data_IF_531475061672
#
_entry.id   IF_531475061672
#
_cell.length_a   1.000
_cell.length_b   1.000
_cell.length_c   1.000
_cell.angle_alpha   90.00
_cell.angle_beta   90.00
_cell.angle_gamma   90.00
#
_symmetry.space_group_name_H-M   'P 1'
#
loop_
_entity.id
_entity.type
_entity.pdbx_description
1 polymer ?
#
# COMPACT_ATOMS: atom_id res chain seq x y z
N UNK A 1 14.40 -49.32 49.59
CA UNK A 1 13.24 -50.33 49.35
C UNK A 1 12.14 -49.44 49.10
N UNK A 2 11.69 -49.29 48.00
CA UNK A 2 10.22 -49.06 47.47
C UNK A 2 9.25 -47.77 48.85
N UNK A 3 8.91 -46.58 47.59
CA UNK A 3 7.97 -46.57 46.06
C UNK A 3 6.18 -45.95 47.15
N UNK A 4 6.33 -44.60 46.12
CA UNK A 4 4.72 -44.57 45.73
C UNK A 4 4.13 -43.79 46.70
N UNK A 5 3.06 -43.06 46.61
CA UNK A 5 2.17 -42.32 45.57
C UNK A 5 1.48 -40.96 46.87
N UNK A 6 0.88 -40.05 46.01
CA UNK A 6 0.06 -39.95 44.90
C UNK A 6 0.05 -38.37 44.54
N UNK A 7 -0.52 -37.83 43.55
CA UNK A 7 -0.52 -36.43 43.11
C UNK A 7 -1.52 -36.05 42.66
N UNK A 8 -1.39 -35.07 42.86
CA UNK A 8 -3.43 -34.32 42.46
C UNK A 8 -2.75 -33.07 42.00
N UNK A 9 -2.56 -33.29 40.30
CA UNK A 9 -2.73 -31.68 39.58
C UNK A 9 -4.07 -31.49 39.54
N UNK A 10 -4.52 -30.49 39.95
CA UNK A 10 -5.54 -29.78 39.35
C UNK A 10 -5.18 -29.06 38.29
N UNK A 11 -5.33 -29.20 36.93
CA UNK A 11 -5.52 -28.41 35.45
C UNK A 11 -6.73 -27.22 35.88
N UNK A 12 -6.38 -25.66 35.44
CA UNK A 12 -7.16 -24.80 34.83
C UNK A 12 -6.48 -24.15 33.88
N UNK A 13 -7.09 -24.26 32.62
CA UNK A 13 -7.04 -23.51 31.41
C UNK A 13 -6.36 -22.36 31.01
N UNK A 14 -4.88 -23.01 30.54
CA UNK A 14 -4.56 -22.22 29.65
C UNK A 14 -5.02 -21.65 28.43
N UNK A 15 -5.49 -20.18 28.40
CA UNK A 15 -6.63 -20.08 26.90
C UNK A 15 -4.87 -20.00 26.49
N UNK A 16 -4.97 -20.57 25.18
CA UNK A 16 -3.83 -20.63 24.23
C UNK A 16 -4.99 -19.18 23.17
N UNK A 17 -4.19 -18.36 23.39
CA UNK A 17 -4.98 -17.11 22.55
C UNK A 17 -3.63 -17.53 21.33
N UNK A 18 -3.94 -18.18 20.10
CA UNK A 18 -3.46 -18.17 18.91
C UNK A 18 -2.77 -16.57 18.52
N UNK A 19 -2.00 -16.60 19.24
CA UNK A 19 -0.76 -15.97 18.34
C UNK A 19 -0.72 -15.92 16.86
N UNK A 20 -1.47 -15.15 16.51
CA UNK A 20 -0.83 -15.79 14.40
C UNK A 20 0.19 -15.65 14.63
N UNK A 21 1.08 -16.83 14.00
CA UNK A 21 2.34 -16.45 13.59
C UNK A 21 2.58 -15.40 12.71
N UNK A 22 3.13 -13.99 13.55
CA UNK A 22 3.85 -12.85 13.45
C UNK A 22 4.44 -13.06 11.68
N UNK A 23 3.80 -12.77 10.79
CA UNK A 23 4.49 -12.83 9.35
C UNK A 23 5.94 -12.46 9.69
N UNK A 24 6.96 -13.47 9.66
CA UNK A 24 8.07 -12.82 10.43
C UNK A 24 8.68 -12.48 9.68
N UNK A 25 9.05 -11.71 8.76
CA UNK A 25 10.45 -11.01 8.15
C UNK A 25 9.88 -9.59 8.15
N UNK A 26 10.58 -8.83 8.35
CA UNK A 26 10.85 -7.36 8.36
C UNK A 26 11.31 -6.75 6.69
N UNK A 27 10.28 -6.16 6.24
CA UNK A 27 10.37 -5.54 4.94
C UNK A 27 11.88 -5.33 4.53
N UNK A 28 12.60 -5.77 3.15
CA UNK A 28 13.72 -4.99 2.79
C UNK A 28 14.00 -3.48 2.58
N UNK A 29 12.55 -3.21 2.43
CA UNK A 29 12.50 -1.57 1.96
C UNK A 29 11.14 -1.55 2.53
N UNK A 30 11.34 -0.71 3.71
CA UNK A 30 10.26 0.16 3.84
C UNK A 30 10.04 1.61 3.80
N UNK A 31 8.36 2.20 3.59
CA UNK A 31 8.04 3.02 3.99
C UNK A 31 9.49 4.72 3.59
N UNK A 32 9.95 4.44 4.68
CA UNK A 32 11.21 5.22 4.94
C UNK A 32 12.16 5.70 4.15
N UNK A 33 12.49 4.18 3.38
CA UNK A 33 13.43 3.91 2.33
C UNK A 33 12.73 4.82 1.13
N UNK A 34 11.86 5.47 0.70
CA UNK A 34 10.69 5.98 -0.48
C UNK A 34 11.38 7.22 -0.40
N UNK A 35 12.68 7.51 -1.27
CA UNK A 35 12.80 8.95 -1.90
C UNK A 35 12.83 9.15 -3.28
N UNK A 36 12.36 7.81 -4.11
CA UNK A 36 12.82 8.55 -5.62
C UNK A 36 11.98 7.11 -6.50
N UNK A 37 12.13 6.49 -7.45
CA UNK A 37 11.28 5.67 -8.10
C UNK A 37 12.03 4.39 -8.07
N UNK A 38 13.17 4.24 -7.86
CA UNK A 38 13.59 2.77 -7.95
C UNK A 38 13.20 2.02 -6.44
N UNK A 39 13.15 3.34 -5.25
CA UNK A 39 13.25 2.96 -3.90
C UNK A 39 11.87 2.40 -4.00
N UNK A 40 10.86 3.46 -4.59
CA UNK A 40 9.23 3.10 -4.53
C UNK A 40 9.05 1.65 -5.52
N UNK A 41 9.59 1.37 -6.20
CA UNK A 41 9.55 0.11 -7.11
C UNK A 41 9.53 -1.00 -5.99
N UNK A 42 10.77 -0.92 -5.65
CA UNK A 42 11.24 -1.93 -4.84
C UNK A 42 10.08 -2.17 -3.54
N UNK A 43 10.16 -1.01 -2.94
CA UNK A 43 8.86 -1.22 -1.82
C UNK A 43 7.59 -1.60 -2.15
N UNK A 44 6.93 -1.65 -3.23
CA UNK A 44 5.82 -1.88 -4.19
C UNK A 44 6.07 -3.61 -4.07
N UNK A 45 7.28 -4.04 -4.49
CA UNK A 45 7.53 -5.42 -4.80
C UNK A 45 7.52 -5.84 -3.09
N UNK A 46 8.60 -5.39 -2.30
CA UNK A 46 8.99 -5.99 -1.21
C UNK A 46 6.94 -6.02 -0.33
N UNK A 47 5.91 -4.92 -0.83
CA UNK A 47 4.61 -4.86 -0.02
C UNK A 47 3.93 -6.25 -1.01
N UNK A 48 4.32 -6.52 -2.11
CA UNK A 48 3.57 -7.56 -2.79
C UNK A 48 4.31 -9.02 -1.66
N UNK A 49 4.98 -8.99 -1.81
CA UNK A 49 6.28 -10.12 -1.53
C UNK A 49 5.67 -10.75 0.27
N UNK A 50 5.30 -9.53 0.51
CA UNK A 50 4.89 -9.71 2.20
C UNK A 50 3.41 -10.09 2.03
N UNK A 51 2.26 -9.53 1.48
CA UNK A 51 0.81 -10.04 1.15
C UNK A 51 0.88 -11.20 0.70
N UNK A 52 1.77 -12.19 -0.09
CA UNK A 52 1.98 -13.23 -0.99
C UNK A 52 2.32 -14.44 0.32
N UNK A 53 2.22 -14.08 1.35
CA UNK A 53 2.50 -15.13 2.55
C UNK A 53 1.22 -14.87 3.40
N UNK A 54 0.49 -14.28 3.31
CA UNK A 54 -0.75 -14.57 3.47
C UNK A 54 -1.61 -16.03 3.16
N UNK A 55 -1.89 -16.80 3.77
CA UNK A 55 -2.52 -18.37 3.01
C UNK A 55 -3.59 -18.52 3.74
N UNK A 56 -4.37 -17.69 4.49
CA UNK A 56 -5.86 -17.44 5.01
C UNK A 56 -6.21 -15.81 4.73
N UNK A 57 -7.67 -15.69 4.68
CA UNK A 57 -8.61 -14.52 4.62
C UNK A 57 -8.00 -14.09 6.16
N UNK A 58 -8.07 -14.74 7.70
CA UNK A 58 -7.69 -13.64 8.70
C UNK A 58 -6.09 -13.36 8.68
N UNK A 59 -5.10 -13.52 8.26
CA UNK A 59 -3.76 -13.64 7.36
C UNK A 59 -3.70 -11.79 6.70
N UNK A 60 -4.66 -12.46 5.55
CA UNK A 60 -4.73 -11.27 4.86
C UNK A 60 -5.09 -9.66 5.06
N UNK A 61 -6.09 -10.38 6.25
CA UNK A 61 -6.53 -8.92 6.92
C UNK A 61 -5.56 -8.35 7.84
N UNK A 62 -4.86 -8.99 8.76
CA UNK A 62 -4.19 -9.01 8.80
C UNK A 62 -3.06 -7.73 8.24
N UNK A 63 -2.30 -8.43 7.48
CA UNK A 63 -1.44 -7.43 6.12
C UNK A 63 -2.10 -6.45 6.08
N UNK A 64 -3.78 -6.02 5.35
CA UNK A 64 -4.18 -4.89 5.41
C UNK A 64 -4.07 -4.26 6.17
N UNK A 65 -4.10 -4.77 7.61
CA UNK A 65 -4.27 -3.32 8.57
C UNK A 65 -2.83 -3.19 8.94
N UNK A 66 -2.23 -3.84 8.75
CA UNK A 66 -0.34 -3.35 8.76
C UNK A 66 -0.47 -2.65 8.04
N UNK A 67 -0.78 -2.38 6.65
CA UNK A 67 -0.65 -1.51 5.39
C UNK A 67 -1.20 -0.49 6.03
N UNK A 68 -2.30 -0.09 6.76
CA UNK A 68 -2.56 1.39 7.29
C UNK A 68 -2.43 1.71 8.21
N UNK A 69 -1.25 1.30 9.25
CA UNK A 69 -0.88 1.67 10.42
C UNK A 69 0.61 2.00 10.22
N UNK A 70 0.99 3.17 10.86
CA UNK A 70 2.20 3.83 10.60
C UNK A 70 3.11 2.93 11.38
N UNK A 71 4.22 2.72 10.48
CA UNK A 71 5.25 1.74 10.46
C UNK A 71 5.98 0.90 9.24
N UNK A 72 6.61 0.33 8.46
CA UNK A 72 7.21 -0.40 7.62
C UNK A 72 6.49 -0.03 6.17
N UNK A 73 5.32 -0.25 6.04
CA UNK A 73 4.06 -0.15 5.03
C UNK A 73 3.47 1.41 5.27
N UNK A 74 3.59 2.26 6.11
CA UNK A 74 3.28 3.52 5.68
C UNK A 74 3.73 4.60 6.67
N UNK A 75 4.60 6.06 6.05
CA UNK A 75 5.28 6.68 6.43
C UNK A 75 4.71 8.47 6.21
N UNK A 76 4.06 8.82 6.72
CA UNK A 76 3.52 9.96 6.13
C UNK A 76 2.79 10.11 4.98
N UNK A 77 3.36 10.63 4.10
CA UNK A 77 3.07 10.59 2.35
C UNK A 77 3.07 9.57 1.65
N UNK A 78 3.86 8.32 2.38
CA UNK A 78 4.24 7.22 1.55
C UNK A 78 3.32 6.28 1.95
N UNK A 79 2.75 5.86 1.56
CA UNK A 79 1.43 4.65 1.62
C UNK A 79 1.43 3.65 0.42
N UNK A 80 0.31 2.37 0.97
CA UNK A 80 0.07 1.52 -0.65
C UNK A 80 -1.49 2.08 -0.69
N UNK A 81 -2.17 1.51 -1.94
CA UNK A 81 -3.63 1.48 -2.02
C UNK A 81 -3.43 -0.04 -2.93
N UNK A 82 -4.87 -0.40 -2.64
CA UNK A 82 -4.99 -2.02 -3.23
C UNK A 82 -6.46 -1.49 -3.95
N UNK A 83 -6.99 -1.84 -4.70
CA UNK A 83 -7.78 -1.47 -5.68
C UNK A 83 -8.74 -3.13 -6.65
N UNK A 84 -9.45 -2.83 -6.95
CA UNK A 84 -9.39 -4.14 -8.12
C UNK A 84 -9.73 -3.61 -9.50
N UNK A 85 -9.62 -4.54 -10.27
CA UNK A 85 -9.62 -4.27 -11.55
C UNK A 85 -10.50 -3.56 -12.31
N UNK A 86 -11.81 -3.29 -11.54
CA UNK A 86 -12.92 -2.54 -11.76
C UNK A 86 -12.66 -1.03 -11.02
N UNK A 87 -11.41 -0.72 -10.63
CA UNK A 87 -11.41 0.64 -10.20
C UNK A 87 -12.18 0.11 -8.10
N UNK A 88 -12.91 -0.55 -7.81
CA UNK A 88 -13.07 -0.63 -6.30
C UNK A 88 -11.56 -0.96 -5.84
N UNK A 89 -11.72 0.51 -4.56
CA UNK A 89 -10.79 0.44 -3.59
C UNK A 89 -11.11 -0.55 -2.47
N UNK A 90 -9.95 -1.16 -1.85
CA UNK A 90 -9.85 -2.36 -0.81
C UNK A 90 -9.11 -1.72 0.12
N UNK A 91 -8.16 -1.18 0.24
CA UNK A 91 -7.27 -0.09 0.98
C UNK A 91 -6.77 0.89 0.39
N UNK A 92 -6.79 2.06 1.13
CA UNK A 92 -5.98 3.32 0.93
C UNK A 92 -5.19 3.83 2.00
N UNK A 93 -3.98 3.27 2.02
CA UNK A 93 -3.55 3.76 3.53
C UNK A 93 -3.17 5.11 4.12
N UNK A 94 -3.55 6.24 3.27
CA UNK A 94 -3.71 7.55 4.13
C UNK A 94 -5.06 8.06 4.31
N UNK A 95 -6.18 7.45 3.51
CA UNK A 95 -7.37 7.93 3.01
C UNK A 95 -8.68 6.54 3.05
N UNK A 96 -8.46 5.96 4.49
CA UNK A 96 -9.67 5.00 4.52
C UNK A 96 -10.84 5.06 4.21
N UNK A 97 -11.38 6.36 3.93
CA UNK A 97 -12.65 7.00 3.83
C UNK A 97 -12.63 6.62 2.33
N UNK A 98 -11.95 6.54 1.13
CA UNK A 98 -11.70 5.89 -0.39
C UNK A 98 -12.22 4.37 -0.39
N UNK A 99 -12.19 3.91 0.60
CA UNK A 99 -12.13 2.30 1.13
C UNK A 99 -13.90 1.88 0.36
N UNK A 100 -14.09 0.88 -0.70
CA UNK A 100 -15.53 0.21 -0.70
C UNK A 100 -16.25 1.69 -1.59
N UNK A 101 -14.99 2.33 -2.54
CA UNK A 101 -15.92 3.52 -2.98
C UNK A 101 -15.17 2.69 -4.71
N UNK A 102 -16.17 2.91 -5.75
CA UNK A 102 -15.33 2.76 -6.94
C UNK A 102 -15.21 3.68 -7.71
N UNK A 103 -13.70 4.31 -7.93
CA UNK A 103 -13.00 5.33 -8.44
C UNK A 103 -12.42 5.56 -9.93
N UNK A 104 -13.13 4.46 -10.77
CA UNK A 104 -12.63 4.31 -11.90
C UNK A 104 -12.75 5.29 -12.72
N UNK A 105 -13.66 6.32 -12.69
CA UNK A 105 -13.74 7.47 -13.71
C UNK A 105 -12.81 8.71 -12.88
N UNK A 106 -12.29 8.35 -11.63
CA UNK A 106 -11.09 9.75 -11.31
C UNK A 106 -10.24 10.17 -11.71
N UNK A 107 -10.69 11.80 -12.09
CA UNK A 107 -10.17 12.46 -13.20
C UNK A 107 -9.09 13.43 -12.02
N UNK A 108 -8.09 13.58 -13.00
CA UNK A 108 -7.20 14.87 -11.64
C UNK A 108 -7.51 16.14 -12.19
N UNK A 109 -7.33 17.19 -11.57
CA UNK A 109 -7.54 18.89 -12.40
C UNK A 109 -6.56 18.27 -13.88
N UNK A 110 -5.62 18.12 -14.26
CA UNK A 110 -5.54 18.10 -15.45
C UNK A 110 -5.60 17.00 -17.00
N UNK A 111 -6.71 16.28 -16.25
CA UNK A 111 -7.64 15.52 -16.95
C UNK A 111 -6.78 14.24 -16.54
N UNK A 112 -6.03 13.58 -15.95
CA UNK A 112 -5.29 12.38 -16.03
C UNK A 112 -6.43 11.26 -15.32
N UNK A 113 -6.49 10.07 -15.89
CA UNK A 113 -7.69 9.42 -15.39
C UNK A 113 -7.13 8.11 -14.36
N UNK A 114 -6.54 8.77 -13.22
CA UNK A 114 -5.79 7.81 -12.70
C UNK A 114 -5.98 6.37 -12.34
N UNK A 115 -7.31 6.15 -12.15
CA UNK A 115 -7.36 4.72 -11.91
C UNK A 115 -7.52 3.92 -12.84
N UNK A 116 -7.96 4.54 -14.39
CA UNK A 116 -7.52 3.50 -15.45
C UNK A 116 -6.75 3.56 -16.14
N UNK A 117 -5.33 4.70 -16.00
CA UNK A 117 -3.65 4.83 -16.00
C UNK A 117 -3.42 3.53 -14.91
N UNK A 118 -3.53 3.88 -14.07
CA UNK A 118 -2.97 2.98 -12.71
C UNK A 118 -3.16 0.74 -13.22
N UNK A 119 -4.72 0.69 -13.34
CA UNK A 119 -5.20 0.19 -14.31
C UNK A 119 -4.18 -0.76 -15.63
N UNK A 120 -3.62 0.20 -16.24
CA UNK A 120 -3.12 0.00 -17.97
C UNK A 120 -2.19 -0.42 -17.33
N UNK A 121 -0.95 0.12 -16.94
CA UNK A 121 0.48 -0.09 -16.48
C UNK A 121 0.61 -1.83 -16.09
N UNK A 122 -0.54 -2.16 -15.18
CA UNK A 122 -0.30 -3.73 -14.78
C UNK A 122 0.00 -4.73 -15.89
N UNK A 123 -0.98 -4.39 -17.06
CA UNK A 123 -0.90 -5.05 -18.47
C UNK A 123 0.67 -5.62 -18.86
N UNK A 124 1.03 -4.47 -18.73
CA UNK A 124 3.17 -4.43 -18.75
C UNK A 124 3.99 -5.34 -18.13
N UNK A 125 2.90 -5.79 -16.46
CA UNK A 125 3.86 -6.50 -15.14
C UNK A 125 3.67 -5.09 -14.22
N UNK A 126 4.11 -4.00 -14.77
CA UNK A 126 3.67 -2.81 -13.87
C UNK A 126 4.52 -1.54 -14.29
N UNK A 127 4.56 -0.34 -14.00
CA UNK A 127 4.92 0.40 -14.17
C UNK A 127 4.50 1.95 -13.32
N UNK A 128 4.72 3.04 -13.78
CA UNK A 128 4.61 4.55 -13.13
C UNK A 128 3.08 5.35 -14.04
N UNK A 129 2.50 5.94 -13.12
CA UNK A 129 1.90 7.08 -13.38
C UNK A 129 1.75 8.21 -12.10
N UNK A 130 1.86 9.15 -13.34
CA UNK A 130 1.91 10.41 -12.63
C UNK A 130 0.82 11.59 -12.91
N UNK A 131 0.35 11.76 -11.58
CA UNK A 131 -0.76 12.49 -11.56
C UNK A 131 -0.77 13.52 -10.31
N UNK A 132 -2.11 14.37 -9.90
CA UNK A 132 -2.25 15.44 -8.86
C UNK A 132 -3.11 14.26 -8.38
N UNK A 133 -2.36 14.30 -6.47
CA UNK A 133 -3.40 13.51 -5.37
C UNK A 133 -3.16 14.89 -3.99
N UNK A 134 -3.98 14.67 -3.01
CA UNK A 134 -3.45 15.18 -1.85
C UNK A 134 -2.82 14.56 -1.27
N UNK A 135 -1.77 15.58 -0.94
CA UNK A 135 -0.41 15.00 0.23
C UNK A 135 -0.99 15.04 1.62
N UNK A 136 -1.35 13.80 2.22
CA UNK A 136 -1.85 13.65 3.56
C UNK A 136 -1.39 14.39 4.65
N UNK A 137 0.27 15.04 4.12
CA UNK A 137 0.88 15.71 5.27
C UNK A 137 0.71 17.47 5.13
N UNK A 138 -0.01 17.58 3.79
CA UNK A 138 -0.05 19.20 3.67
C UNK A 138 -1.76 19.32 4.00
N UNK A 139 -2.17 20.12 4.96
CA UNK A 139 -3.40 20.62 5.45
C UNK A 139 -3.97 21.05 4.69
N UNK A 140 -5.36 20.60 4.09
CA UNK A 140 -6.11 21.80 2.77
C UNK A 140 -5.45 21.19 1.70
N UNK A 141 -4.80 20.42 1.36
CA UNK A 141 -3.77 20.33 -0.33
C UNK A 141 -5.22 19.63 -0.72
N UNK A 142 -5.26 20.31 -2.32
CA UNK A 142 -6.19 19.58 -3.17
C UNK A 142 -5.52 18.73 -4.57
N UNK A 143 -4.14 18.89 -4.22
CA UNK A 143 -3.62 18.34 -5.46
C UNK A 143 -1.84 18.58 -5.38
N UNK A 144 -1.36 17.64 -5.19
CA UNK A 144 0.29 17.73 -5.24
C UNK A 144 1.06 16.76 -6.25
N UNK A 145 1.87 17.30 -7.19
CA UNK A 145 2.46 16.38 -8.29
C UNK A 145 2.72 14.74 -7.38
N UNK A 146 2.22 13.61 -7.59
CA UNK A 146 2.32 12.44 -7.17
C UNK A 146 3.07 11.69 -8.31
N UNK A 147 4.04 10.59 -8.36
CA UNK A 147 4.62 9.48 -8.92
C UNK A 147 4.22 8.55 -8.29
N UNK A 148 3.29 7.63 -8.70
CA UNK A 148 3.03 5.99 -8.06
C UNK A 148 3.56 5.07 -9.36
N UNK A 149 3.98 4.03 -8.81
CA UNK A 149 3.87 2.89 -9.20
C UNK A 149 3.06 1.90 -8.85
N UNK A 150 2.64 1.38 -9.66
CA UNK A 150 1.19 0.11 -9.59
C UNK A 150 2.20 -0.78 -10.55
N UNK A 151 1.44 -2.05 -9.72
CA UNK A 151 1.68 -3.58 -10.13
C UNK A 151 0.41 -4.29 -10.47
N UNK A 152 -0.12 -5.51 -11.18
CA UNK A 152 -0.71 -7.04 -10.90
C UNK A 152 -0.51 -7.20 -10.01
N UNK A 153 -1.35 -7.66 -8.81
CA UNK A 153 -1.43 -8.38 -7.78
C UNK A 153 -2.61 -9.21 -7.62
N UNK A 154 -2.32 -10.43 -7.21
CA UNK A 154 -3.42 -12.00 -7.07
C UNK A 154 -3.34 -11.87 -5.53
N UNK A 155 -4.51 -12.24 -4.94
CA UNK A 155 -4.83 -12.77 -3.83
C UNK A 155 -6.31 -13.15 -3.61
N UNK A 156 -6.54 -13.99 -2.71
CA UNK A 156 -7.92 -14.92 -2.50
C UNK A 156 -8.14 -15.50 -3.58
N UNK A 157 -7.56 -15.51 -5.02
CA UNK A 157 -8.29 -15.81 -6.26
C UNK A 157 -8.86 -14.66 -7.05
N UNK A 158 -8.97 -13.06 -6.43
CA UNK A 158 -8.58 -12.20 -7.20
C UNK A 158 -7.48 -11.74 -7.55
N UNK A 159 -7.67 -10.23 -8.77
CA UNK A 159 -6.86 -9.59 -9.39
C UNK A 159 -7.28 -8.24 -8.64
N UNK A 160 -6.33 -7.53 -8.45
CA UNK A 160 -6.16 -6.28 -7.87
C UNK A 160 -5.31 -5.41 -8.84
N UNK A 161 -5.25 -4.18 -8.06
CA UNK A 161 -3.61 -2.89 -8.64
C UNK A 161 -3.18 -2.98 -7.34
N UNK A 162 -1.94 -3.07 -7.06
CA UNK A 162 -1.31 -2.91 -5.89
C UNK A 162 -0.24 -1.82 -6.35
N UNK A 163 -0.37 -0.66 -5.42
CA UNK A 163 0.77 0.09 -5.50
C UNK A 163 1.21 1.43 -4.37
N UNK A 164 1.76 2.41 -4.52
CA UNK A 164 2.16 3.26 -3.65
C UNK A 164 2.58 4.68 -4.66
N UNK A 165 3.12 5.33 -3.97
CA UNK A 165 3.52 6.54 -4.52
C UNK A 165 4.32 7.43 -3.28
N UNK A 166 5.08 8.58 -3.65
CA UNK A 166 5.63 9.46 -3.39
C UNK A 166 5.42 10.98 -4.16
N UNK A 167 5.95 12.09 -3.47
CA UNK A 167 5.10 13.38 -3.64
C UNK A 167 7.03 13.99 -4.02
N UNK A 168 7.10 14.01 -5.17
CA UNK A 168 9.11 15.00 -5.59
C UNK A 168 8.70 16.67 -4.58
N UNK A 169 9.30 16.45 -4.05
CA UNK A 169 10.26 18.16 -3.20
C UNK A 169 9.75 18.67 -3.94
N UNK A 170 9.21 18.66 -5.71
CA UNK A 170 9.81 20.04 -6.68
C UNK A 170 8.61 20.70 -6.75
N UNK A 171 7.21 20.90 -5.80
CA UNK A 171 6.12 21.70 -6.01
C UNK A 171 6.13 22.81 -4.80
N UNK A 172 6.85 22.91 -4.22
CA UNK A 172 6.43 23.84 -2.58
C UNK A 172 7.72 25.33 -3.24
N UNK A 173 8.54 24.73 -4.46
CA UNK A 173 9.66 25.76 -4.61
C UNK A 173 9.61 25.66 -6.23
N UNK A 174 8.40 25.71 -6.72
CA UNK A 174 8.67 26.36 -8.09
C UNK A 174 6.79 26.95 -8.42
N UNK A 175 7.49 28.11 -8.31
CA UNK A 175 6.79 29.52 -8.72
C UNK A 175 5.84 29.09 -9.79
N UNK A 176 4.55 29.72 -9.19
CA UNK A 176 3.67 30.22 -10.09
C UNK A 176 2.60 29.22 -11.36
N UNK A 177 2.34 28.32 -11.27
CA UNK A 177 1.30 28.46 -12.44
C UNK A 177 1.86 28.77 -13.72
N UNK A 178 2.55 27.78 -14.36
CA UNK A 178 2.93 27.75 -15.59
C UNK A 178 2.92 25.84 -16.35
N UNK A 179 1.95 25.77 -17.03
CA UNK A 179 1.31 24.18 -17.18
C UNK A 179 2.82 23.29 -17.50
N UNK A 180 2.58 22.16 -16.75
CA UNK A 180 3.30 21.04 -16.55
C UNK A 180 2.91 20.11 -18.24
N UNK A 181 2.68 20.62 -19.17
CA UNK A 181 2.88 20.20 -20.21
C UNK A 181 3.64 19.88 -21.42
N UNK A 182 5.01 20.83 -20.77
CA UNK A 182 6.23 20.75 -21.32
C UNK A 182 6.98 19.59 -20.61
N UNK A 183 6.64 18.98 -19.80
CA UNK A 183 8.00 17.94 -19.22
C UNK A 183 7.47 16.61 -19.38
N UNK A 184 6.68 16.28 -20.38
CA UNK A 184 6.67 14.81 -21.26
C UNK A 184 7.74 14.72 -22.09
N UNK A 185 8.84 15.57 -22.37
CA UNK A 185 9.91 15.50 -23.33
C UNK A 185 10.92 15.33 -22.90
N UNK A 186 11.31 14.98 -21.80
CA UNK A 186 12.62 15.16 -21.36
C UNK A 186 13.16 14.07 -20.47
N UNK A 187 12.47 12.67 -20.47
CA UNK A 187 13.08 11.40 -19.45
C UNK A 187 12.53 10.33 -20.32
#
# INVERSE_FOLDING_TARGET
MKRLTAALMLALASLLSAAHPAIAQDPEVTASDVVDRETLKAFVLAAKAYGDQASSLPEYLAILQEFRTEGPWKQGSIYLFLFTTEGLFILHGADPSLEGQNLIDLEDANGVKIVQDLIAVTAEGGGYVEYLWPDPQIEGDTGSPKVSYAIPYSALGQDFVLGAGFFPESAATAVESQSWGQLKSHF
#
